data_IF_781417301647
#
_entry.id   IF_781417301647
#
_cell.length_a   1.000
_cell.length_b   1.000
_cell.length_c   1.000
_cell.angle_alpha   90.00
_cell.angle_beta   90.00
_cell.angle_gamma   90.00
#
_symmetry.space_group_name_H-M   'P 1'
#
loop_
_entity.id
_entity.type
_entity.pdbx_description
1 polymer ?
#
# COMPACT_ATOMS: atom_id res chain seq x y z
N UNK A 1 -7.18 -63.78 13.50
CA UNK A 1 -6.69 -62.24 14.66
C UNK A 1 -5.66 -61.66 13.61
N UNK A 2 -4.70 -61.69 12.58
CA UNK A 2 -3.73 -61.12 12.14
C UNK A 2 -4.80 -60.50 11.17
N UNK A 3 -5.28 -61.32 10.47
CA UNK A 3 -5.99 -60.32 8.86
C UNK A 3 -6.49 -58.77 9.34
N UNK A 4 -7.77 -59.21 10.50
CA UNK A 4 -8.06 -57.79 10.34
C UNK A 4 -6.94 -56.19 10.82
N UNK A 5 -6.07 -56.75 11.60
CA UNK A 5 -4.63 -55.87 11.39
C UNK A 5 -3.83 -55.56 10.60
N UNK A 6 -3.75 -56.28 9.34
CA UNK A 6 -3.40 -55.95 8.39
C UNK A 6 -4.12 -54.86 7.46
N UNK A 7 -5.25 -54.88 7.73
CA UNK A 7 -6.77 -54.28 6.75
C UNK A 7 -6.76 -52.89 7.55
N UNK A 8 -6.84 -52.76 9.02
CA UNK A 8 -6.66 -51.28 9.18
C UNK A 8 -5.27 -50.68 8.74
N UNK A 9 -4.39 -51.07 9.19
CA UNK A 9 -3.28 -50.91 8.66
C UNK A 9 -3.50 -50.21 7.45
N UNK A 10 -3.13 -50.57 6.25
CA UNK A 10 -3.38 -50.63 4.96
C UNK A 10 -4.38 -49.16 4.54
N UNK A 11 -5.75 -49.01 5.34
CA UNK A 11 -6.78 -47.94 5.61
C UNK A 11 -6.01 -46.94 6.11
N UNK A 12 -5.50 -47.06 7.25
CA UNK A 12 -5.03 -45.58 7.88
C UNK A 12 -3.80 -45.17 7.36
N UNK A 13 -2.90 -46.25 6.68
CA UNK A 13 -1.89 -45.70 5.46
C UNK A 13 -2.44 -44.57 4.65
N UNK A 14 -3.34 -45.91 3.79
CA UNK A 14 -4.20 -45.00 2.79
C UNK A 14 -4.80 -43.42 2.88
N UNK A 15 -5.43 -43.05 4.25
CA UNK A 15 -5.83 -42.13 4.75
C UNK A 15 -4.49 -41.26 5.23
N UNK A 16 -3.48 -41.47 5.44
CA UNK A 16 -2.53 -40.50 5.66
C UNK A 16 -1.64 -40.09 4.60
N UNK A 17 -1.85 -40.98 3.58
CA UNK A 17 -1.35 -40.76 2.04
C UNK A 17 -2.43 -39.61 1.36
N UNK A 18 -3.58 -39.77 2.06
CA UNK A 18 -4.48 -38.53 1.03
C UNK A 18 -4.44 -37.51 1.84
N UNK A 19 -4.44 -37.84 2.95
CA UNK A 19 -3.96 -36.20 3.94
C UNK A 19 -2.81 -35.69 2.90
N UNK A 20 -1.83 -36.17 2.96
CA UNK A 20 -0.01 -35.43 2.62
C UNK A 20 -0.57 -35.04 0.77
N UNK A 21 -1.22 -35.71 0.32
CA UNK A 21 -1.58 -35.36 -1.58
C UNK A 21 -2.04 -34.12 -0.82
N UNK A 22 -3.39 -33.76 -0.31
CA UNK A 22 -3.98 -32.73 -0.34
C UNK A 22 -3.36 -31.40 0.30
N UNK A 23 -2.50 -31.73 1.41
CA UNK A 23 -1.86 -30.56 1.78
C UNK A 23 -0.98 -30.23 0.86
N UNK A 24 -0.47 -31.19 0.09
CA UNK A 24 1.27 -31.43 -1.44
C UNK A 24 0.22 -30.06 -1.99
N UNK A 25 -1.30 -30.76 -2.75
CA UNK A 25 -2.00 -29.98 -3.22
C UNK A 25 -2.43 -28.37 -3.35
N UNK A 26 -2.70 -28.62 -1.81
CA UNK A 26 -2.96 -27.15 -1.22
C UNK A 26 -1.75 -26.20 -1.35
N UNK A 27 -0.64 -26.18 -0.90
CA UNK A 27 0.80 -25.79 -0.79
C UNK A 27 0.97 -25.55 -2.53
N UNK A 28 1.02 -26.61 -3.41
CA UNK A 28 0.89 -25.95 -4.92
C UNK A 28 0.16 -24.59 -5.06
N UNK A 29 -1.53 -24.59 -5.18
CA UNK A 29 -2.09 -24.15 -5.10
C UNK A 29 -1.82 -22.49 -4.57
N UNK A 30 -0.89 -22.47 -3.14
CA UNK A 30 -0.29 -21.39 -2.17
C UNK A 30 0.87 -20.59 -3.36
N UNK A 31 1.58 -21.43 -3.52
CA UNK A 31 2.72 -21.13 -4.60
C UNK A 31 2.20 -20.83 -5.87
N UNK A 32 1.22 -21.49 -6.52
CA UNK A 32 1.01 -20.75 -7.84
C UNK A 32 -0.05 -19.34 -7.42
N UNK A 33 -0.32 -18.99 -6.70
CA UNK A 33 -0.89 -17.60 -6.01
C UNK A 33 -0.16 -16.53 -6.47
N UNK A 34 1.23 -16.96 -5.96
CA UNK A 34 2.41 -15.74 -6.06
C UNK A 34 2.56 -15.14 -7.37
N UNK A 35 2.09 -15.84 -8.42
CA UNK A 35 2.32 -15.25 -9.76
C UNK A 35 0.89 -14.56 -10.46
N UNK A 36 -0.03 -14.28 -9.17
CA UNK A 36 -0.58 -12.84 -9.28
C UNK A 36 -0.44 -11.93 -9.74
N UNK A 37 -0.45 -11.73 -11.02
CA UNK A 37 -0.22 -10.75 -11.72
C UNK A 37 -1.34 -9.27 -11.26
N UNK A 38 -0.87 -8.81 -10.14
CA UNK A 38 -0.82 -7.83 -10.06
C UNK A 38 -1.26 -6.97 -11.33
N UNK A 39 -2.28 -6.43 -11.92
CA UNK A 39 -2.05 -5.47 -12.63
C UNK A 39 -1.13 -4.57 -13.40
N UNK A 40 -0.14 -4.46 -12.38
CA UNK A 40 1.16 -3.65 -11.69
C UNK A 40 2.16 -5.20 -12.11
N UNK A 41 2.02 -5.88 -12.14
CA UNK A 41 3.37 -7.36 -12.81
C UNK A 41 4.17 -6.18 -13.52
N UNK A 42 5.15 -7.12 -13.82
CA UNK A 42 6.15 -6.89 -15.04
C UNK A 42 5.87 -6.33 -16.16
N UNK A 43 4.72 -6.67 -16.92
CA UNK A 43 4.36 -6.07 -17.90
C UNK A 43 3.73 -4.45 -17.61
N UNK A 44 3.05 -4.59 -16.90
CA UNK A 44 2.71 -3.08 -16.74
C UNK A 44 3.57 -2.25 -15.93
N UNK A 45 4.41 -2.50 -15.33
CA UNK A 45 5.41 -1.64 -14.87
C UNK A 45 6.29 -1.42 -16.07
N UNK A 46 6.77 -2.76 -16.95
CA UNK A 46 7.55 -2.45 -17.85
C UNK A 46 6.67 -1.12 -19.50
N UNK A 47 5.13 -1.11 -19.27
CA UNK A 47 4.85 -0.37 -20.16
C UNK A 47 4.38 1.03 -19.80
N UNK A 48 4.18 0.84 -18.69
CA UNK A 48 4.14 2.81 -17.59
C UNK A 48 5.78 3.55 -17.95
N UNK A 49 6.90 2.29 -17.77
CA UNK A 49 7.98 2.90 -17.81
C UNK A 49 8.62 3.15 -19.30
N UNK A 50 7.84 2.72 -20.44
CA UNK A 50 8.20 3.09 -21.93
C UNK A 50 6.96 4.03 -21.94
N UNK A 51 6.40 4.92 -21.56
CA UNK A 51 4.82 5.67 -21.98
C UNK A 51 6.05 7.21 -21.22
N UNK A 52 6.16 7.09 -20.05
CA UNK A 52 7.00 8.44 -19.24
C UNK A 52 8.32 8.45 -19.76
N UNK A 53 8.09 9.54 -20.08
CA UNK A 53 9.16 10.27 -20.58
C UNK A 53 10.61 11.03 -20.15
N UNK A 54 10.58 10.66 -18.64
CA UNK A 54 11.50 10.38 -18.05
C UNK A 54 12.48 9.34 -18.04
N UNK A 55 13.98 9.44 -17.30
CA UNK A 55 14.76 7.92 -17.12
C UNK A 55 14.14 7.43 -16.92
N UNK A 56 14.76 6.35 -16.92
CA UNK A 56 14.48 4.91 -15.86
C UNK A 56 15.28 5.26 -14.73
N UNK A 57 16.78 5.51 -14.80
CA UNK A 57 17.10 5.80 -12.95
C UNK A 57 16.54 6.81 -12.68
N UNK A 58 15.84 7.97 -12.89
CA UNK A 58 14.82 8.76 -12.55
C UNK A 58 13.59 8.66 -11.85
N UNK A 59 13.21 7.47 -12.46
CA UNK A 59 12.28 6.73 -12.14
C UNK A 59 11.87 5.67 -10.60
N UNK A 60 13.37 5.11 -10.45
CA UNK A 60 13.83 3.96 -9.56
C UNK A 60 14.05 5.17 -8.26
N UNK A 61 14.57 6.31 -8.57
CA UNK A 61 15.11 7.52 -7.73
C UNK A 61 13.47 7.85 -7.02
N UNK A 62 12.39 8.45 -7.52
CA UNK A 62 11.56 8.91 -7.48
C UNK A 62 10.84 7.59 -6.59
N UNK A 63 10.62 6.48 -6.56
CA UNK A 63 10.09 5.48 -6.56
C UNK A 63 11.07 4.83 -5.11
N UNK A 64 12.44 5.28 -4.75
CA UNK A 64 12.82 5.04 -3.52
C UNK A 64 12.71 6.47 -2.44
N UNK A 65 12.59 7.42 -2.77
CA UNK A 65 12.45 8.42 -2.30
C UNK A 65 10.58 8.34 -1.85
N UNK A 66 9.69 7.68 -2.81
CA UNK A 66 8.46 7.60 -2.48
C UNK A 66 8.24 6.68 -1.44
N UNK A 67 8.84 5.58 -1.36
CA UNK A 67 8.65 4.80 -0.77
C UNK A 67 9.35 5.19 1.11
N UNK A 68 10.19 6.00 1.42
CA UNK A 68 11.01 6.29 2.88
C UNK A 68 10.04 7.32 3.07
N UNK A 69 9.87 8.25 2.10
CA UNK A 69 8.76 9.23 2.59
C UNK A 69 7.57 8.60 3.04
N UNK A 70 6.77 7.59 2.25
CA UNK A 70 5.51 7.08 3.19
C UNK A 70 6.08 6.57 3.99
N UNK A 71 7.17 5.59 4.13
CA UNK A 71 7.68 4.93 5.86
C UNK A 71 7.43 5.88 6.72
N UNK A 72 8.44 7.21 6.56
CA UNK A 72 8.39 8.23 7.24
C UNK A 72 7.05 8.65 7.93
N UNK A 73 5.94 9.12 7.32
CA UNK A 73 4.94 9.20 7.34
C UNK A 73 4.21 8.45 7.94
N UNK A 74 4.21 6.89 7.84
CA UNK A 74 3.94 5.87 8.48
C UNK A 74 3.95 5.84 10.42
N UNK A 75 5.24 6.23 10.07
CA UNK A 75 5.91 6.21 11.86
C UNK A 75 5.87 7.96 12.16
N UNK A 76 4.95 8.49 11.58
CA UNK A 76 4.64 9.68 12.50
C UNK A 76 3.16 9.21 13.09
N UNK A 77 2.23 8.77 11.87
CA UNK A 77 0.89 8.33 12.43
C UNK A 77 0.19 7.70 11.28
N UNK A 78 -0.04 6.45 11.20
CA UNK A 78 -0.63 5.41 10.70
C UNK A 78 -1.77 6.38 9.83
N UNK A 79 -2.55 7.21 10.49
CA UNK A 79 -3.72 7.88 9.84
C UNK A 79 -3.62 8.38 8.62
N UNK A 80 -2.82 9.09 8.70
CA UNK A 80 -2.23 9.86 7.74
C UNK A 80 -2.16 8.90 6.25
N UNK A 81 -1.36 7.93 6.27
CA UNK A 81 -1.74 6.70 4.88
C UNK A 81 -3.14 7.01 4.79
N UNK A 82 -4.37 7.08 5.42
CA UNK A 82 -5.67 7.55 4.92
C UNK A 82 -6.07 8.60 4.03
N UNK A 83 -5.51 9.32 5.40
CA UNK A 83 -5.57 10.96 4.80
C UNK A 83 -5.03 12.02 4.37
N UNK A 84 -3.91 11.74 4.08
CA UNK A 84 -2.84 12.34 3.32
C UNK A 84 -2.18 11.77 2.36
N UNK A 85 -2.03 12.23 1.00
CA UNK A 85 -1.29 11.50 -0.29
C UNK A 85 -0.18 12.12 -0.55
N UNK A 86 1.36 11.49 -0.77
CA UNK A 86 2.35 12.14 -1.42
C UNK A 86 2.57 11.46 -2.79
N UNK A 87 3.47 11.80 -3.71
CA UNK A 87 3.83 11.82 -4.94
C UNK A 87 4.95 12.04 -5.06
N UNK A 88 6.10 12.03 -5.48
CA UNK A 88 7.20 11.84 -6.33
C UNK A 88 7.69 12.22 -7.47
N UNK A 89 7.88 12.93 -8.15
CA UNK A 89 8.19 13.14 -9.59
C UNK A 89 9.10 14.13 -9.93
N UNK A 90 10.45 13.75 -10.23
CA UNK A 90 11.34 14.52 -10.76
C UNK A 90 12.29 14.77 -9.37
N UNK A 91 12.35 14.20 -8.52
CA UNK A 91 12.49 14.80 -7.00
C UNK A 91 12.07 15.89 -6.31
N UNK A 92 10.34 15.95 -6.68
CA UNK A 92 9.07 16.90 -6.58
C UNK A 92 8.36 16.00 -5.79
N UNK A 93 8.34 16.85 -4.44
CA UNK A 93 7.24 15.90 -3.11
C UNK A 93 5.92 16.92 -3.10
N UNK A 94 4.94 15.91 -3.74
CA UNK A 94 3.36 16.82 -3.64
C UNK A 94 2.74 16.27 -2.50
N UNK A 95 2.33 16.94 -1.68
CA UNK A 95 1.21 16.15 -0.64
C UNK A 95 0.21 16.69 -0.66
N UNK A 96 -1.12 15.99 -0.32
CA UNK A 96 -2.17 16.63 -1.08
C UNK A 96 -3.15 15.69 0.33
N UNK A 97 -4.22 15.70 0.86
CA UNK A 97 -5.04 15.11 1.21
C UNK A 97 -5.86 16.31 2.35
N UNK A 98 -6.42 15.95 3.82
CA UNK A 98 -6.93 16.98 4.48
C UNK A 98 -6.33 16.09 6.37
N UNK A 99 -5.74 17.47 7.12
CA UNK A 99 -5.61 17.38 8.62
C UNK A 99 -6.05 17.74 9.05
N UNK A 100 -6.45 17.78 10.66
CA UNK A 100 -7.00 18.07 11.42
C UNK A 100 -6.68 19.36 12.03
N UNK A 101 -5.20 19.34 12.04
CA UNK A 101 -4.45 20.75 12.56
C UNK A 101 -3.63 20.77 11.79
N UNK A 102 -3.31 22.42 11.65
CA UNK A 102 -1.66 23.05 10.89
C UNK A 102 -0.76 22.54 11.51
N UNK A 103 -0.59 22.27 12.68
CA UNK A 103 0.93 21.50 12.99
C UNK A 103 1.12 20.31 12.35
N UNK A 104 -0.14 19.42 12.11
CA UNK A 104 0.30 18.13 11.45
C UNK A 104 0.41 18.46 10.11
N UNK A 105 0.23 19.77 9.71
CA UNK A 105 0.51 20.08 7.89
C UNK A 105 2.60 20.78 7.74
N UNK A 106 2.41 21.59 9.10
CA UNK A 106 3.77 21.30 9.32
C UNK A 106 4.77 20.17 9.47
N UNK A 107 4.38 19.09 10.41
CA UNK A 107 5.22 18.31 10.53
C UNK A 107 5.55 17.33 9.35
N UNK A 108 4.24 17.29 8.90
CA UNK A 108 4.76 16.81 7.15
C UNK A 108 5.09 16.94 6.26
N UNK A 109 5.30 18.54 6.56
CA UNK A 109 6.14 19.61 5.30
C UNK A 109 7.49 19.17 5.75
N UNK A 110 7.78 19.05 6.98
CA UNK A 110 9.50 19.49 7.68
C UNK A 110 9.78 17.58 6.93
N UNK A 111 8.95 16.60 7.20
CA UNK A 111 9.22 14.92 7.13
C UNK A 111 9.45 15.06 5.42
N UNK A 112 8.78 16.19 4.95
CA UNK A 112 9.02 15.44 3.37
C UNK A 112 10.58 16.48 2.98
N UNK A 113 10.52 17.67 3.29
CA UNK A 113 11.98 18.13 3.44
C UNK A 113 13.20 17.33 3.93
N UNK A 114 12.85 17.06 4.80
CA UNK A 114 14.01 15.62 5.19
C UNK A 114 14.20 14.10 4.62
N UNK A 115 13.42 14.27 3.13
CA UNK A 115 13.64 13.08 2.67
C UNK A 115 15.25 13.30 1.74
N UNK A 116 15.69 12.50 1.50
CA UNK A 116 17.00 12.50 0.77
C UNK A 116 16.46 12.66 -0.79
N UNK A 117 17.10 13.74 -1.73
CA UNK A 117 16.86 13.73 -2.73
C UNK A 117 16.19 14.93 -3.10
N UNK A 118 15.21 15.09 -2.06
CA UNK A 118 14.00 16.33 -2.38
C UNK A 118 14.58 17.24 -3.39
N UNK A 119 13.76 17.91 -4.58
CA UNK A 119 13.94 19.07 -5.07
C UNK A 119 13.44 20.45 -4.41
N UNK A 120 12.07 19.83 -4.33
CA UNK A 120 11.00 20.45 -3.71
C UNK A 120 9.82 19.89 -3.51
N UNK A 121 9.19 21.16 -2.59
CA UNK A 121 8.16 20.00 -1.56
C UNK A 121 6.68 21.16 -1.49
N UNK A 122 5.96 20.61 -2.56
CA UNK A 122 4.57 21.52 -2.57
C UNK A 122 3.73 20.95 -2.00
N UNK A 123 3.05 21.39 -0.85
CA UNK A 123 2.16 20.94 0.28
C UNK A 123 0.67 21.88 -0.01
N UNK A 124 -0.06 21.05 -0.65
CA UNK A 124 -1.56 21.41 -0.90
C UNK A 124 -2.53 20.87 0.05
N UNK A 125 -1.74 20.00 1.25
CA UNK A 125 -2.66 20.00 2.45
C UNK A 125 -3.73 20.53 2.84
N UNK A 126 -4.83 20.41 2.53
CA UNK A 126 -5.88 21.35 3.88
C UNK A 126 -5.86 21.12 5.25
N UNK A 127 -6.37 22.15 5.76
CA UNK A 127 -7.33 22.00 7.17
C UNK A 127 -8.72 21.17 7.00
N UNK A 128 -8.81 20.83 7.93
CA UNK A 128 -10.69 19.85 8.38
C UNK A 128 -11.05 20.85 8.27
N UNK A 129 -12.01 22.03 8.12
CA UNK A 129 -12.90 22.88 8.61
C UNK A 129 -13.94 21.78 9.96
N UNK A 130 -13.76 22.62 10.83
CA UNK A 130 -14.76 22.37 12.31
C UNK A 130 -16.42 22.47 11.48
N UNK A 131 -16.90 20.89 11.34
CA UNK A 131 -18.11 20.99 10.84
C UNK A 131 -18.71 22.19 11.32
N UNK A 132 -19.02 23.41 11.25
CA UNK A 132 -20.04 24.09 11.83
C UNK A 132 -21.07 24.42 11.42
N UNK A 133 -22.50 23.26 12.19
CA UNK A 133 -23.54 23.33 12.31
C UNK A 133 -24.52 23.88 11.90
N UNK A 134 -24.24 24.98 12.76
CA UNK A 134 -24.66 26.32 13.39
C UNK A 134 -24.53 27.12 11.63
N UNK A 135 -23.46 26.91 10.98
CA UNK A 135 -23.63 27.86 9.76
C UNK A 135 -24.61 27.39 8.56
N UNK A 136 -24.46 25.41 8.64
CA UNK A 136 -25.16 24.71 7.42
C UNK A 136 -26.54 24.95 7.57
N UNK A 137 -26.95 25.16 8.69
CA UNK A 137 -28.36 25.44 9.31
C UNK A 137 -28.76 27.12 8.75
N UNK A 138 -28.03 27.92 8.77
CA UNK A 138 -28.02 28.77 8.34
C UNK A 138 -28.33 29.14 6.93
N UNK A 139 -27.79 28.49 5.84
CA UNK A 139 -27.58 28.53 4.74
C UNK A 139 -29.53 27.38 4.09
N UNK A 140 -29.56 26.79 5.48
CA UNK A 140 -30.68 26.17 4.49
C UNK A 140 -31.97 27.24 4.60
N UNK A 141 -31.98 28.07 5.86
CA UNK A 141 -33.08 28.81 6.06
C UNK A 141 -33.11 30.47 5.07
N UNK A 142 -31.77 30.29 3.94
CA UNK A 142 -31.68 31.84 3.13
C UNK A 142 -32.16 30.62 2.52
N UNK A 143 -32.74 30.23 1.53
CA UNK A 143 -33.21 29.23 0.47
C UNK A 143 -35.16 29.14 0.68
#
# INVERSE_FOLDING_TARGET
MIFQKKLSMIIVWKLKMKNKILILLFFSFILSGCAGVSSSGIFGTGVSVAIDPRSLGTQIDDSLMQKNLTARILLLNKNYLLSVKSKVLDGRIFLTGKVDEPEEKLKLTKIAWETNGVRSVKNDIKIKEAFNFKQSAKDLLIT
#
